data_IF_088574058965
#
_entry.id   IF_088574058965
#
_cell.length_a   1.000
_cell.length_b   1.000
_cell.length_c   1.000
_cell.angle_alpha   90.00
_cell.angle_beta   90.00
_cell.angle_gamma   90.00
#
_symmetry.space_group_name_H-M   'P 1'
#
loop_
_entity.id
_entity.type
_entity.pdbx_description
1 polymer ?
#
# COMPACT_ATOMS: atom_id res chain seq x y z
N UNK A 1 15.25 -4.53 8.29
CA UNK A 1 14.52 -3.35 7.98
C UNK A 1 14.47 -2.47 8.92
N UNK A 2 14.68 -1.16 9.17
CA UNK A 2 14.70 -0.58 10.36
C UNK A 2 13.25 0.09 11.15
N UNK A 3 12.84 -0.27 12.07
CA UNK A 3 11.33 0.07 12.66
C UNK A 3 12.07 1.52 13.27
N UNK A 4 11.45 2.36 13.58
CA UNK A 4 11.79 3.37 13.83
C UNK A 4 10.29 3.21 15.24
N UNK A 5 11.18 3.99 16.13
CA UNK A 5 10.44 4.00 17.39
C UNK A 5 9.55 4.90 17.16
N UNK A 6 8.43 4.96 16.88
CA UNK A 6 7.19 6.07 17.07
C UNK A 6 6.12 5.36 17.62
N UNK A 7 5.56 6.33 18.43
CA UNK A 7 4.14 6.21 19.09
C UNK A 7 3.30 6.22 17.98
N UNK A 8 2.49 5.27 17.67
CA UNK A 8 1.28 5.13 17.12
C UNK A 8 0.93 3.72 16.52
N UNK A 9 0.31 3.91 15.52
CA UNK A 9 -0.09 1.97 14.94
C UNK A 9 1.27 1.27 14.36
N UNK A 10 1.37 0.55 14.97
CA UNK A 10 2.89 -0.83 14.36
C UNK A 10 1.65 -1.62 12.90
N UNK A 11 2.83 -2.23 12.49
CA UNK A 11 2.73 -3.29 11.21
C UNK A 11 2.35 -4.31 11.93
N UNK A 12 1.97 -4.88 13.00
CA UNK A 12 0.97 -6.44 13.55
C UNK A 12 -0.01 -5.78 13.59
N UNK A 13 -0.75 -4.53 14.13
CA UNK A 13 -1.92 -4.12 13.90
C UNK A 13 -2.51 -3.88 12.70
N UNK A 14 -1.77 -3.57 11.59
CA UNK A 14 -1.88 -3.35 10.28
C UNK A 14 -2.18 -4.50 9.54
N UNK A 15 -1.51 -5.64 9.87
CA UNK A 15 -1.50 -7.00 8.81
C UNK A 15 -2.50 -7.75 9.36
N UNK A 16 -3.09 -7.09 10.42
CA UNK A 16 -4.67 -8.15 11.29
C UNK A 16 -5.81 -6.95 10.94
N UNK A 17 -6.09 -5.72 10.41
CA UNK A 17 -7.15 -5.17 10.39
C UNK A 17 -7.76 -5.72 8.88
N UNK A 18 -9.22 -5.65 9.48
CA UNK A 18 -9.93 -6.51 8.33
C UNK A 18 -10.53 -5.15 6.89
N UNK A 19 -10.08 -4.24 7.36
CA UNK A 19 -11.26 -2.81 6.91
C UNK A 19 -10.19 -1.99 6.83
N UNK A 20 -9.39 -1.93 5.86
CA UNK A 20 -8.05 -1.13 5.73
C UNK A 20 -8.35 0.04 4.45
N UNK A 21 -8.56 1.38 4.10
CA UNK A 21 -8.66 2.17 3.15
C UNK A 21 -7.36 3.20 3.08
N UNK A 22 -6.62 2.58 1.83
CA UNK A 22 -5.53 3.15 1.38
C UNK A 22 -5.90 4.36 0.30
N UNK A 23 -5.01 5.75 0.89
CA UNK A 23 -5.34 6.83 -0.40
C UNK A 23 -4.06 7.25 -0.66
N UNK A 24 -3.85 7.44 -2.11
CA UNK A 24 -3.20 7.92 -2.84
C UNK A 24 -3.37 9.11 -3.96
N UNK A 25 -2.35 9.73 -4.64
CA UNK A 25 -2.11 9.94 -5.70
C UNK A 25 -0.30 10.28 -5.97
N UNK A 26 -0.24 9.94 -7.25
CA UNK A 26 1.08 10.22 -8.26
C UNK A 26 1.69 9.07 -8.26
N UNK A 27 2.25 8.92 -9.43
CA UNK A 27 2.74 7.63 -10.36
C UNK A 27 4.01 7.07 -9.08
N UNK A 28 4.77 8.04 -8.75
CA UNK A 28 5.78 7.53 -8.05
C UNK A 28 5.34 6.91 -6.58
N UNK A 29 4.36 7.22 -6.10
CA UNK A 29 3.99 6.22 -4.45
C UNK A 29 3.45 5.45 -5.38
N UNK A 30 2.95 4.96 -5.89
CA UNK A 30 2.72 3.36 -6.95
C UNK A 30 3.45 1.86 -6.57
N UNK A 31 5.13 2.30 -6.48
CA UNK A 31 5.75 1.55 -5.74
C UNK A 31 6.04 1.49 -4.55
N UNK A 32 5.72 2.10 -3.46
CA UNK A 32 5.75 2.30 -2.44
C UNK A 32 4.23 1.26 -2.10
N UNK A 33 3.38 1.53 -2.54
CA UNK A 33 2.28 0.76 -2.59
C UNK A 33 2.37 -0.83 -2.58
N UNK A 34 2.84 -1.47 -3.56
CA UNK A 34 3.13 -2.81 -3.96
C UNK A 34 3.74 -3.51 -2.14
N UNK A 35 4.51 -3.30 -1.80
CA UNK A 35 4.96 -4.21 -0.63
C UNK A 35 3.48 -3.84 0.58
N UNK A 36 2.88 -2.55 0.63
CA UNK A 36 2.21 -3.11 1.38
C UNK A 36 0.86 -3.71 1.65
N UNK A 37 0.71 -3.55 -0.14
CA UNK A 37 -0.60 -4.65 -0.49
C UNK A 37 -0.59 -6.10 -0.40
N UNK A 38 0.92 -5.95 -0.24
CA UNK A 38 1.41 -8.20 -0.01
C UNK A 38 1.43 -7.88 1.53
N UNK A 39 1.42 -7.06 2.39
CA UNK A 39 1.35 -7.15 4.07
C UNK A 39 -0.02 -7.62 4.36
N UNK A 40 -1.06 -6.54 3.77
CA UNK A 40 -2.83 -6.78 4.03
C UNK A 40 -2.93 -6.84 2.35
N UNK A 41 -3.43 -7.83 2.23
CA UNK A 41 -4.67 -7.72 0.69
C UNK A 41 -6.14 -7.74 1.40
N UNK A 42 -6.67 -6.98 2.19
CA UNK A 42 -8.18 -6.43 2.44
C UNK A 42 -8.31 -4.78 2.90
N UNK A 43 -7.33 -4.26 1.48
CA UNK A 43 -7.74 -2.88 1.09
C UNK A 43 -8.00 -2.71 0.46
N UNK A 44 -9.33 -1.36 0.54
CA UNK A 44 -9.98 -0.43 -0.30
C UNK A 44 -8.84 0.41 -0.74
N UNK A 45 -8.40 0.81 -2.42
CA UNK A 45 -7.36 1.45 -2.33
C UNK A 45 -8.45 2.60 -3.15
N UNK A 46 -8.21 3.86 -2.82
CA UNK A 46 -8.67 4.74 -3.98
C UNK A 46 -7.38 5.76 -4.36
N UNK A 47 -7.32 5.98 -5.57
CA UNK A 47 -6.13 7.13 -6.60
C UNK A 47 -6.94 7.50 -7.30
N UNK A 48 -5.54 7.86 -8.11
CA UNK A 48 -5.88 8.33 -9.46
C UNK A 48 -5.28 7.74 -10.49
N UNK A 49 -5.64 7.75 -11.97
CA UNK A 49 -5.39 7.10 -12.82
C UNK A 49 -4.28 6.96 -13.81
N UNK A 50 -3.28 7.69 -13.21
CA UNK A 50 -2.19 7.43 -13.65
C UNK A 50 -1.20 6.69 -12.72
N UNK A 51 -1.71 6.44 -11.87
CA UNK A 51 -0.90 5.90 -10.39
C UNK A 51 -1.71 3.91 -10.90
N UNK A 52 -3.22 4.52 -10.73
CA UNK A 52 -3.40 2.95 -10.83
C UNK A 52 -3.38 2.07 -11.87
N UNK A 53 -2.72 3.00 -13.39
CA UNK A 53 -2.49 2.46 -14.66
C UNK A 53 -0.67 2.39 -14.45
N UNK A 54 0.26 2.66 -13.31
CA UNK A 54 1.40 1.98 -13.03
C UNK A 54 1.23 1.09 -11.77
N UNK A 55 0.44 1.02 -11.07
CA UNK A 55 0.26 -0.55 -10.10
C UNK A 55 0.44 -1.96 -11.24
N UNK A 56 -0.62 -1.48 -11.85
CA UNK A 56 -0.98 -2.71 -12.95
C UNK A 56 0.01 -3.09 -13.64
N UNK A 57 1.41 -2.15 -14.37
CA UNK A 57 2.10 -2.38 -15.05
C UNK A 57 3.24 -3.27 -14.43
N UNK A 58 3.13 -3.05 -12.92
CA UNK A 58 4.26 -3.10 -12.10
C UNK A 58 3.93 -4.92 -11.15
N UNK A 59 2.47 -4.79 -11.63
CA UNK A 59 1.70 -6.80 -11.01
C UNK A 59 1.77 -7.22 -12.41
N UNK A 60 1.25 -6.65 -13.44
CA UNK A 60 1.26 -7.89 -14.66
C UNK A 60 2.93 -8.16 -15.04
N UNK A 61 3.72 -7.66 -14.83
CA UNK A 61 5.13 -8.38 -15.62
C UNK A 61 5.74 -8.81 -14.65
N UNK A 62 5.18 -9.34 -13.81
CA UNK A 62 5.96 -10.80 -12.83
C UNK A 62 4.93 -11.50 -12.50
#
# INVERSE_FOLDING_TARGET
VYKLNTVGIDMESFKNKRETIAVFAGRKKAEAFIPISKLNKNIVLVTDEDSARRIIELTVNN
#
